data_IF_584392321170
#
_entry.id   IF_584392321170
#
_cell.length_a   1.000
_cell.length_b   1.000
_cell.length_c   1.000
_cell.angle_alpha   90.00
_cell.angle_beta   90.00
_cell.angle_gamma   90.00
#
_symmetry.space_group_name_H-M   'P 1'
#
loop_
_entity.id
_entity.type
_entity.pdbx_description
1 polymer ?
#
# COMPACT_ATOMS: atom_id res chain seq x y z
N UNK A 1 16.66 -0.22 23.91
CA UNK A 1 16.04 -1.74 23.96
C UNK A 1 14.65 -1.21 23.62
N UNK A 2 14.05 -0.05 24.38
CA UNK A 2 13.06 0.67 23.35
C UNK A 2 12.58 0.64 21.95
N UNK A 3 13.74 1.65 21.87
CA UNK A 3 13.71 1.92 20.30
C UNK A 3 13.80 0.92 19.36
N UNK A 4 14.65 -0.42 19.11
CA UNK A 4 14.86 -1.65 18.49
C UNK A 4 13.40 -2.66 19.00
N UNK A 5 12.62 -2.49 19.69
CA UNK A 5 11.40 -3.13 19.45
C UNK A 5 10.31 -2.44 18.99
N UNK A 6 10.44 -0.99 19.08
CA UNK A 6 9.75 -0.22 18.01
C UNK A 6 9.50 -0.52 16.70
N UNK A 7 10.91 -0.26 16.37
CA UNK A 7 11.38 -0.69 14.92
C UNK A 7 11.06 -2.10 14.41
N UNK A 8 10.96 -3.00 15.27
CA UNK A 8 10.71 -4.79 14.92
C UNK A 8 9.44 -4.76 15.06
N UNK A 9 8.32 -4.24 15.51
CA UNK A 9 6.76 -4.04 15.22
C UNK A 9 6.59 -3.12 14.47
N UNK A 10 7.41 -2.10 14.09
CA UNK A 10 6.39 -1.14 12.98
C UNK A 10 7.32 -1.04 12.15
N UNK A 11 8.00 -1.40 11.60
CA UNK A 11 9.50 -1.33 10.38
C UNK A 11 9.95 -3.12 10.69
N UNK A 12 9.54 -3.70 10.30
CA UNK A 12 10.20 -4.79 10.60
C UNK A 12 11.69 -5.35 9.42
N UNK A 13 11.41 -4.79 8.37
CA UNK A 13 12.20 -4.36 7.13
C UNK A 13 13.64 -3.62 6.95
N UNK A 14 12.96 -2.78 8.22
CA UNK A 14 14.16 -1.74 8.56
C UNK A 14 14.83 -2.48 9.73
N UNK A 15 14.54 -2.87 10.66
CA UNK A 15 14.61 -3.69 11.47
C UNK A 15 15.59 -4.40 11.11
N UNK A 16 15.25 -5.32 10.59
CA UNK A 16 16.26 -6.76 9.42
C UNK A 16 17.69 -5.63 8.73
N UNK A 17 17.35 -4.90 8.07
CA UNK A 17 18.70 -4.11 7.66
C UNK A 17 19.33 -3.19 8.84
N UNK A 18 19.28 -3.10 9.98
CA UNK A 18 20.26 -2.72 11.22
C UNK A 18 20.87 -4.23 11.62
N UNK A 19 20.15 -5.10 11.97
CA UNK A 19 20.93 -6.14 12.28
C UNK A 19 21.83 -7.05 11.25
N UNK A 20 21.31 -6.81 10.19
CA UNK A 20 22.49 -6.87 8.45
C UNK A 20 24.07 -5.74 8.70
N UNK A 21 23.73 -4.96 8.99
CA UNK A 21 24.81 -4.03 9.27
C UNK A 21 25.28 -4.01 10.60
N UNK A 22 24.70 -5.09 11.56
CA UNK A 22 25.84 -4.79 12.89
C UNK A 22 26.25 -5.93 12.71
N UNK A 23 26.13 -7.05 11.84
CA UNK A 23 26.76 -8.23 11.89
C UNK A 23 28.13 -8.27 10.98
N UNK A 24 28.34 -7.23 9.86
CA UNK A 24 28.60 -6.88 8.99
C UNK A 24 29.95 -5.85 9.88
N UNK A 25 29.89 -4.98 11.06
CA UNK A 25 30.54 -4.25 11.27
C UNK A 25 31.40 -4.80 12.45
N UNK A 26 31.17 -6.17 12.57
CA UNK A 26 31.88 -7.12 13.68
C UNK A 26 33.55 -7.02 13.24
N UNK A 27 34.29 -6.23 12.64
CA UNK A 27 35.54 -6.08 11.83
C UNK A 27 36.58 -4.76 12.10
N UNK A 28 35.71 -4.18 12.90
CA UNK A 28 36.24 -2.80 12.96
C UNK A 28 35.44 -2.28 14.88
N UNK A 29 36.93 -2.73 15.76
CA UNK A 29 36.53 -1.96 17.06
C UNK A 29 36.77 -0.62 16.65
N UNK A 30 36.07 0.28 17.47
CA UNK A 30 35.66 1.19 17.96
C UNK A 30 34.55 2.23 17.79
N UNK A 31 34.40 1.73 19.56
CA UNK A 31 33.23 2.82 20.79
C UNK A 31 32.50 3.73 20.33
N UNK A 32 31.63 3.76 19.06
CA UNK A 32 30.57 3.87 18.76
C UNK A 32 29.58 3.50 18.54
N UNK A 33 28.70 3.03 19.54
CA UNK A 33 26.94 1.68 19.25
C UNK A 33 26.67 2.32 18.34
N UNK A 34 26.97 3.05 17.05
CA UNK A 34 26.17 4.04 16.45
C UNK A 34 25.82 3.13 14.75
N UNK A 35 25.16 2.45 14.49
CA UNK A 35 25.12 1.64 12.94
C UNK A 35 24.21 2.74 12.32
N UNK A 36 25.06 2.66 10.60
CA UNK A 36 24.65 3.65 10.19
C UNK A 36 24.48 3.01 9.10
N UNK A 37 23.49 3.82 8.11
CA UNK A 37 22.61 2.75 6.85
C UNK A 37 22.29 3.73 6.10
N UNK A 38 22.88 3.88 4.56
CA UNK A 38 22.67 4.59 3.59
C UNK A 38 21.23 4.16 2.81
N UNK A 39 20.25 4.86 2.91
CA UNK A 39 19.33 4.92 2.25
C UNK A 39 19.26 5.74 1.05
N UNK A 40 19.24 4.81 -0.06
CA UNK A 40 19.03 5.26 -1.65
C UNK A 40 17.71 5.92 -1.95
N UNK A 41 17.39 6.51 -2.82
CA UNK A 41 16.33 7.52 -3.03
C UNK A 41 14.99 7.53 -2.27
N UNK A 42 15.54 7.82 -0.96
CA UNK A 42 14.89 8.06 -0.08
C UNK A 42 14.88 10.00 0.37
N UNK A 43 13.86 10.69 0.67
CA UNK A 43 14.06 12.18 1.08
C UNK A 43 14.09 12.20 2.21
N UNK A 44 14.69 12.91 2.69
CA UNK A 44 15.01 13.46 3.95
C UNK A 44 13.85 13.94 5.11
N UNK A 45 13.18 14.72 4.25
CA UNK A 45 11.82 15.37 4.79
C UNK A 45 10.65 14.46 5.10
N UNK A 46 10.89 12.97 3.95
CA UNK A 46 9.76 12.37 3.92
C UNK A 46 10.03 11.12 5.17
N UNK A 47 11.26 10.82 5.28
CA UNK A 47 11.96 9.93 6.03
C UNK A 47 11.74 10.11 7.45
N UNK A 48 11.98 11.78 7.78
CA UNK A 48 11.65 11.97 9.02
C UNK A 48 10.08 12.02 9.50
N UNK A 49 9.48 12.15 8.56
CA UNK A 49 7.83 12.27 8.76
C UNK A 49 8.00 10.42 8.78
N UNK A 50 7.88 9.77 7.70
CA UNK A 50 7.74 7.87 8.43
C UNK A 50 8.51 7.85 10.02
N UNK A 51 9.57 7.90 10.36
CA UNK A 51 9.82 7.72 11.52
C UNK A 51 9.24 8.36 12.57
N UNK A 52 8.31 9.92 12.24
CA UNK A 52 7.84 10.36 13.06
C UNK A 52 6.26 9.06 13.74
N UNK A 53 5.91 9.17 12.13
CA UNK A 53 4.74 7.62 12.93
C UNK A 53 5.05 6.37 13.63
N UNK A 54 6.50 6.07 13.21
CA UNK A 54 6.91 4.64 13.80
C UNK A 54 6.97 4.42 15.22
N UNK A 55 7.57 6.18 15.45
CA UNK A 55 7.51 6.61 17.15
C UNK A 55 6.48 7.12 17.68
N UNK A 56 5.58 8.09 17.05
CA UNK A 56 4.82 8.35 17.60
C UNK A 56 3.67 7.97 17.32
N UNK A 57 3.45 6.98 16.55
CA UNK A 57 2.20 7.06 15.82
C UNK A 57 0.98 7.96 15.39
N UNK A 58 2.24 9.25 14.71
CA UNK A 58 1.02 10.21 14.33
C UNK A 58 0.75 10.51 12.77
N UNK A 59 -0.10 10.41 12.54
CA UNK A 59 -0.44 10.28 10.88
C UNK A 59 -0.06 11.31 10.21
N UNK A 60 0.68 11.64 9.39
CA UNK A 60 1.20 12.65 8.55
C UNK A 60 0.26 13.44 7.95
N UNK A 61 0.38 14.81 7.39
CA UNK A 61 -0.54 15.73 6.52
C UNK A 61 -0.03 15.51 5.36
N UNK A 62 -0.58 14.77 4.53
CA UNK A 62 -0.57 14.76 3.25
C UNK A 62 -1.14 15.35 2.16
N UNK A 63 -0.57 16.68 1.78
CA UNK A 63 -0.59 17.75 1.16
C UNK A 63 -0.79 17.90 -0.18
N UNK A 64 0.04 16.78 -0.32
CA UNK A 64 0.71 16.58 -1.96
C UNK A 64 0.40 14.98 -2.37
N UNK A 65 0.51 14.67 -3.92
CA UNK A 65 0.50 13.65 -4.56
C UNK A 65 1.82 12.87 -4.12
N UNK A 66 3.19 13.80 -4.53
CA UNK A 66 4.43 13.34 -4.52
C UNK A 66 4.80 12.66 -3.08
N UNK A 67 3.81 14.06 -1.75
CA UNK A 67 4.85 13.65 -0.55
C UNK A 67 3.92 12.33 0.31
N UNK A 68 2.49 12.10 -0.54
CA UNK A 68 1.61 10.88 0.04
C UNK A 68 1.99 9.36 -0.79
N UNK A 69 2.82 9.67 -2.40
CA UNK A 69 3.41 8.46 -2.96
C UNK A 69 4.82 8.41 -2.37
N UNK A 70 5.28 9.22 -1.42
CA UNK A 70 6.76 9.24 -1.68
C UNK A 70 6.82 8.09 0.20
N UNK A 71 5.53 8.90 0.84
CA UNK A 71 5.61 8.47 2.05
C UNK A 71 4.90 6.74 2.19
N UNK A 72 4.02 6.12 1.44
CA UNK A 72 3.87 5.15 0.81
C UNK A 72 4.93 4.00 0.38
N UNK A 73 5.75 4.50 -0.65
CA UNK A 73 6.78 3.58 -0.78
C UNK A 73 8.01 2.96 0.38
N UNK A 74 7.96 4.34 1.08
CA UNK A 74 8.98 4.00 2.48
C UNK A 74 7.86 3.12 3.10
N UNK A 75 6.61 3.04 3.07
CA UNK A 75 5.91 2.52 4.13
C UNK A 75 6.39 0.95 3.78
N UNK A 76 5.51 0.75 2.28
CA UNK A 76 5.72 -0.42 1.37
C UNK A 76 7.16 -0.93 1.94
N UNK A 77 8.15 0.09 1.61
CA UNK A 77 9.64 -0.46 1.66
C UNK A 77 9.78 -1.03 2.93
N UNK A 78 9.23 -0.29 3.90
CA UNK A 78 9.38 -0.92 5.50
C UNK A 78 9.05 -1.79 6.28
N UNK A 79 7.86 -2.29 5.58
CA UNK A 79 6.59 -3.40 6.10
C UNK A 79 5.84 -1.91 6.97
N UNK A 80 5.48 -1.11 6.99
CA UNK A 80 4.56 -0.40 7.84
C UNK A 80 3.07 0.02 6.97
N UNK A 81 2.65 -1.51 7.55
CA UNK A 81 1.33 -2.02 6.78
C UNK A 81 0.65 -0.89 7.27
N UNK A 82 -0.05 -0.19 8.00
CA UNK A 82 -0.74 1.35 8.91
C UNK A 82 -0.97 2.10 8.40
N UNK A 83 0.77 2.83 7.76
CA UNK A 83 0.81 3.94 7.17
C UNK A 83 1.03 4.12 5.66
N UNK A 84 0.94 2.55 5.21
CA UNK A 84 0.51 2.08 3.87
C UNK A 84 -0.60 2.75 3.41
N UNK A 85 -1.63 1.98 4.41
CA UNK A 85 -3.03 1.97 4.51
C UNK A 85 -3.76 3.23 4.33
N UNK A 86 -2.86 3.70 5.25
CA UNK A 86 -3.41 5.54 5.36
C UNK A 86 -3.20 6.43 4.09
N UNK A 87 -2.03 5.95 3.76
CA UNK A 87 -1.34 6.89 2.53
C UNK A 87 -2.48 6.73 1.03
N UNK A 88 -3.05 5.74 1.19
CA UNK A 88 -4.04 4.81 0.11
C UNK A 88 -5.23 5.17 -0.15
N UNK A 89 -5.53 5.48 1.35
CA UNK A 89 -6.68 6.03 1.16
C UNK A 89 -6.55 7.57 1.29
N UNK A 90 -6.05 7.92 1.43
CA UNK A 90 -5.35 9.54 1.28
C UNK A 90 -4.94 9.93 -0.10
N UNK A 91 -5.31 9.03 -1.34
CA UNK A 91 -4.26 9.21 -2.36
C UNK A 91 -6.05 9.15 -3.20
N UNK A 92 -6.48 8.17 -2.40
CA UNK A 92 -7.90 7.96 -2.98
C UNK A 92 -9.14 9.13 -2.94
N UNK A 93 -8.57 9.51 -1.39
CA UNK A 93 -10.05 10.50 -0.97
C UNK A 93 -9.83 11.92 -1.56
N UNK A 94 -8.33 12.25 -1.53
CA UNK A 94 -7.94 13.74 -2.10
C UNK A 94 -7.57 13.84 -3.47
N UNK A 95 -6.98 12.66 -4.05
CA UNK A 95 -5.70 13.17 -5.31
C UNK A 95 -6.43 12.27 -6.44
N UNK A 96 -7.46 11.53 -6.37
CA UNK A 96 -7.68 10.38 -7.18
C UNK A 96 -8.80 11.22 -8.10
N UNK A 97 -8.74 11.92 -9.30
CA UNK A 97 -9.22 12.63 -10.24
C UNK A 97 -8.90 11.80 -12.09
N UNK A 98 -9.99 12.03 -12.93
CA UNK A 98 -9.85 11.71 -14.35
C UNK A 98 -8.38 12.30 -14.62
N UNK A 99 -7.69 13.28 -14.18
CA UNK A 99 -6.51 13.33 -14.75
C UNK A 99 -5.13 12.93 -14.06
N UNK A 100 -5.15 12.66 -13.12
CA UNK A 100 -4.39 11.91 -11.90
C UNK A 100 -4.69 9.85 -11.92
N UNK A 101 -5.65 9.61 -12.48
CA UNK A 101 -6.25 8.60 -12.06
C UNK A 101 -4.88 7.46 -13.06
N UNK A 102 -4.80 7.73 -14.07
CA UNK A 102 -3.47 6.73 -14.81
C UNK A 102 -2.33 6.67 -14.07
N UNK A 103 -1.81 7.95 -13.12
CA UNK A 103 -0.60 7.86 -12.69
C UNK A 103 -0.79 7.36 -11.44
N UNK A 104 -2.03 7.77 -11.06
CA UNK A 104 -2.39 6.51 -9.11
C UNK A 104 -2.34 5.06 -9.25
N UNK A 105 -3.36 4.46 -10.90
CA UNK A 105 -3.15 3.74 -11.00
C UNK A 105 -1.60 2.35 -11.23
N UNK A 106 -0.97 3.17 -12.05
CA UNK A 106 0.14 2.76 -11.95
C UNK A 106 1.21 2.44 -10.63
N UNK A 107 0.94 3.42 -9.75
CA UNK A 107 1.65 2.83 -8.40
C UNK A 107 0.65 1.87 -7.82
N UNK A 108 -0.71 2.04 -7.93
CA UNK A 108 -1.33 0.98 -7.59
C UNK A 108 -1.51 -0.48 -7.63
N UNK A 109 -0.72 -0.69 -8.86
CA UNK A 109 -0.16 -1.58 -9.89
C UNK A 109 1.07 -2.40 -9.14
N UNK A 110 2.09 -0.96 -9.20
CA UNK A 110 3.56 -1.79 -8.73
C UNK A 110 3.72 -1.96 -7.55
N UNK A 111 2.98 -1.40 -6.43
CA UNK A 111 2.98 -1.16 -4.80
C UNK A 111 1.60 -2.38 -4.18
N UNK A 112 0.59 -2.94 -4.77
CA UNK A 112 -0.35 -3.81 -4.70
C UNK A 112 -1.40 -3.27 -3.90
N UNK A 113 -1.35 -1.85 -4.26
CA UNK A 113 -2.31 -0.88 -3.34
C UNK A 113 -4.08 -1.63 -4.24
N UNK A 114 -4.60 -2.10 -3.40
CA UNK A 114 -6.01 -2.94 -3.52
C UNK A 114 -6.87 -1.43 -3.91
N UNK A 115 -7.14 -0.56 -2.95
CA UNK A 115 -8.15 -0.04 -2.47
C UNK A 115 -8.21 1.15 -3.49
N UNK A 116 -6.94 1.34 -3.86
CA UNK A 116 -6.59 2.46 -4.97
C UNK A 116 -6.63 1.86 -6.56
N UNK A 117 -6.60 1.14 -6.66
CA UNK A 117 -7.07 0.25 -7.74
C UNK A 117 -8.46 0.19 -8.11
N UNK A 118 -9.41 -0.44 -7.12
CA UNK A 118 -10.91 -0.44 -7.10
C UNK A 118 -11.19 1.15 -7.01
N UNK A 119 -10.61 1.39 -6.56
CA UNK A 119 -11.66 3.28 -6.31
C UNK A 119 -11.15 3.79 -8.22
N UNK A 120 -9.93 3.00 -8.49
CA UNK A 120 -9.55 3.80 -10.08
C UNK A 120 -10.67 3.01 -11.02
N UNK A 121 -11.05 1.88 -10.58
CA UNK A 121 -11.92 1.03 -11.33
C UNK A 121 -13.21 1.70 -11.88
N UNK A 122 -13.50 2.08 -10.23
CA UNK A 122 -15.18 2.60 -9.81
C UNK A 122 -15.25 4.13 -10.74
N UNK A 123 -13.85 4.58 -10.68
CA UNK A 123 -14.01 6.30 -11.29
C UNK A 123 -14.03 5.98 -12.81
N UNK A 124 -13.31 4.94 -13.51
CA UNK A 124 -13.59 4.61 -14.66
C UNK A 124 -14.50 4.07 -15.28
N UNK A 125 -15.60 3.28 -14.51
CA UNK A 125 -16.77 3.14 -15.08
C UNK A 125 -17.75 3.62 -14.47
N UNK A 126 -17.46 4.86 -14.00
CA UNK A 126 -18.46 5.98 -13.75
C UNK A 126 -18.32 7.26 -15.06
N UNK A 127 -17.19 7.48 -15.17
CA UNK A 127 -16.80 8.62 -16.32
C UNK A 127 -15.72 8.34 -17.24
N UNK A 128 -16.04 7.33 -18.35
CA UNK A 128 -14.66 6.62 -19.04
C UNK A 128 -14.05 7.48 -20.20
N UNK A 129 -14.99 8.38 -20.78
CA UNK A 129 -14.05 9.21 -21.45
C UNK A 129 -13.78 10.74 -20.51
N UNK A 130 -13.71 10.05 -19.39
CA UNK A 130 -12.73 12.00 -18.66
C UNK A 130 -11.81 11.02 -18.58
N UNK A 131 -11.77 10.15 -18.04
CA UNK A 131 -10.70 9.45 -17.61
C UNK A 131 -9.45 8.56 -19.08
N UNK A 132 -10.42 8.51 -20.10
CA UNK A 132 -9.50 8.25 -21.00
C UNK A 132 -8.88 9.14 -21.55
N UNK A 133 -9.57 10.50 -21.43
CA UNK A 133 -8.55 11.57 -21.92
C UNK A 133 -7.56 12.21 -21.09
N UNK A 134 -7.11 11.47 -20.15
CA UNK A 134 -6.32 11.74 -19.56
C UNK A 134 -4.81 12.04 -19.90
N UNK A 135 -3.97 12.83 -19.36
CA UNK A 135 -2.37 12.50 -20.07
C UNK A 135 -1.79 11.61 -19.47
N UNK A 136 -1.94 10.58 -19.15
CA UNK A 136 -1.03 9.50 -18.82
C UNK A 136 -1.65 8.77 -19.13
N UNK A 137 -3.26 8.64 -20.04
CA UNK A 137 -3.60 7.59 -20.00
C UNK A 137 -2.85 6.07 -20.81
N UNK A 138 -1.89 6.76 -21.64
CA UNK A 138 -1.37 5.83 -22.59
C UNK A 138 -0.39 5.07 -22.24
N UNK A 139 -0.09 5.22 -20.68
CA UNK A 139 0.54 3.83 -20.31
C UNK A 139 0.16 2.73 -19.49
N UNK A 140 -1.25 3.36 -19.83
CA UNK A 140 -2.64 2.57 -19.34
C UNK A 140 -3.17 1.22 -20.99
N UNK A 141 -3.17 1.93 -21.30
CA UNK A 141 -3.00 1.27 -22.73
C UNK A 141 -2.09 0.10 -23.13
N UNK A 142 -0.83 0.39 -22.98
CA UNK A 142 -0.03 -0.45 -23.12
C UNK A 142 0.28 -1.81 -22.32
N UNK A 143 -0.53 -1.85 -21.23
CA UNK A 143 -0.88 -3.29 -20.73
C UNK A 143 -2.20 -4.01 -21.18
N UNK A 144 -2.13 -4.70 -22.15
CA UNK A 144 -3.06 -5.95 -22.46
C UNK A 144 -4.27 -6.88 -21.37
N UNK A 145 -3.11 -6.73 -20.09
CA UNK A 145 -3.68 -7.63 -18.97
C UNK A 145 -4.82 -6.90 -17.69
N UNK A 146 -4.46 -5.67 -17.97
CA UNK A 146 -4.95 -4.21 -17.49
C UNK A 146 -6.58 -4.38 -17.79
N UNK A 147 -6.38 -3.89 -18.89
CA UNK A 147 -7.43 -4.04 -20.34
C UNK A 147 -8.22 -4.79 -19.81
N UNK A 148 -7.54 -5.87 -20.08
CA UNK A 148 -8.91 -6.99 -19.55
C UNK A 148 -9.31 -7.53 -18.59
N UNK A 149 -8.57 -6.63 -17.35
CA UNK A 149 -9.70 -6.78 -16.21
C UNK A 149 -10.48 -5.39 -15.96
N UNK A 150 -10.01 -4.65 -16.76
CA UNK A 150 -10.91 -3.10 -16.29
C UNK A 150 -12.09 -3.62 -17.43
N UNK A 151 -11.60 -4.35 -18.40
CA UNK A 151 -13.31 -4.63 -19.17
C UNK A 151 -14.04 -5.57 -18.91
N UNK A 152 -13.67 -6.63 -17.44
CA UNK A 152 -14.10 -7.52 -16.99
C UNK A 152 -14.80 -6.69 -15.67
N UNK A 153 -14.15 -5.85 -15.12
CA UNK A 153 -14.80 -4.88 -14.14
C UNK A 153 -15.86 -4.56 -14.26
N UNK A 154 -15.59 -3.73 -16.00
CA UNK A 154 -16.75 -2.58 -16.48
C UNK A 154 -18.11 -3.62 -16.70
N UNK A 155 -18.09 -4.72 -17.27
CA UNK A 155 -18.51 -5.84 -17.57
C UNK A 155 -19.80 -6.16 -16.44
N UNK A 156 -19.31 -6.02 -15.15
CA UNK A 156 -19.95 -6.51 -14.09
C UNK A 156 -20.98 -5.42 -14.00
N UNK A 157 -21.83 -5.65 -13.78
CA UNK A 157 -23.62 -4.77 -13.87
C UNK A 157 -23.46 -4.10 -11.73
N UNK A 158 -23.60 -2.80 -12.03
CA UNK A 158 -23.22 -1.74 -10.96
C UNK A 158 -24.65 -2.24 -9.36
N UNK A 159 -25.52 -3.24 -9.82
CA UNK A 159 -26.47 -3.58 -9.31
C UNK A 159 -26.07 -4.68 -8.82
N UNK A 160 -25.05 -5.76 -9.49
CA UNK A 160 -24.35 -6.83 -9.17
C UNK A 160 -23.39 -7.37 -8.07
N UNK A 161 -22.34 -5.59 -8.22
CA UNK A 161 -21.35 -5.61 -7.27
C UNK A 161 -22.29 -5.62 -5.24
N UNK A 162 -21.65 -6.73 -5.03
CA UNK A 162 -21.83 -6.97 -3.80
C UNK A 162 -20.86 -6.15 -2.32
N UNK A 163 -21.38 -5.20 -1.88
CA UNK A 163 -20.82 -4.15 -1.32
C UNK A 163 -19.65 -4.94 -0.44
N UNK A 164 -20.13 -5.98 -0.09
CA UNK A 164 -19.38 -7.14 0.33
C UNK A 164 -18.12 -7.58 -0.04
N UNK A 165 -18.16 -7.66 -0.96
CA UNK A 165 -16.69 -7.89 -1.88
C UNK A 165 -15.82 -6.43 -1.87
N UNK A 166 -16.56 -4.91 -1.84
CA UNK A 166 -15.60 -4.12 -1.69
C UNK A 166 -13.75 -4.48 -0.97
N UNK A 167 -12.84 -3.57 -1.46
CA UNK A 167 -11.93 -3.95 -0.47
C UNK A 167 -11.87 -3.54 0.30
N UNK A 168 -12.69 -2.18 1.20
CA UNK A 168 -12.81 -1.62 2.42
C UNK A 168 -13.64 -3.11 3.36
N UNK A 169 -14.98 -3.58 3.07
CA UNK A 169 -15.21 -5.04 3.38
C UNK A 169 -14.33 -6.18 3.25
N UNK A 170 -13.74 -6.42 2.61
CA UNK A 170 -13.03 -7.38 2.61
C UNK A 170 -11.62 -7.41 3.65
N UNK A 171 -10.83 -5.71 4.02
CA UNK A 171 -10.29 -5.45 5.17
C UNK A 171 -10.57 -5.65 6.28
N UNK A 172 -11.87 -4.89 6.60
CA UNK A 172 -12.41 -5.13 7.80
C UNK A 172 -12.70 -6.68 8.66
N UNK A 173 -12.69 -7.15 7.55
CA UNK A 173 -13.29 -8.78 7.52
C UNK A 173 -12.05 -9.16 7.99
N UNK A 174 -10.72 -9.47 7.68
CA UNK A 174 -9.46 -9.81 7.95
C UNK A 174 -8.78 -8.88 8.78
N UNK A 175 -8.96 -7.62 9.24
CA UNK A 175 -8.75 -7.15 10.41
C UNK A 175 -9.53 -7.87 11.77
N UNK A 176 -10.89 -8.01 11.58
CA UNK A 176 -11.59 -8.92 12.79
C UNK A 176 -11.10 -10.36 13.02
N UNK A 177 -10.42 -10.89 11.79
CA UNK A 177 -10.11 -12.84 11.56
C UNK A 177 -8.39 -12.26 12.11
N UNK A 178 -7.60 -10.90 12.77
CA UNK A 178 -6.26 -10.99 12.41
C UNK A 178 -5.81 -11.26 11.91
N UNK A 179 -6.04 -11.34 10.78
CA UNK A 179 -5.09 -11.69 9.46
C UNK A 179 -4.54 -10.85 8.52
N UNK A 180 -3.31 -10.77 7.61
CA UNK A 180 -2.93 -10.05 7.01
C UNK A 180 -4.10 -9.25 5.85
N UNK A 181 -3.57 -7.82 6.13
CA UNK A 181 -4.66 -6.74 5.51
C UNK A 181 -4.34 -6.16 3.97
N UNK A 182 -3.04 -6.65 4.13
CA UNK A 182 -1.82 -5.91 2.72
C UNK A 182 -2.06 -6.96 1.33
N UNK A 183 -1.78 -6.35 0.47
CA UNK A 183 -1.93 -7.37 -0.69
C UNK A 183 -3.03 -6.67 -1.73
N UNK A 184 -2.82 -7.67 -3.14
CA UNK A 184 -3.99 -7.27 -4.02
C UNK A 184 -5.43 -7.62 -3.79
N UNK A 185 -6.29 -7.20 -4.24
CA UNK A 185 -7.83 -7.42 -3.97
C UNK A 185 -7.88 -9.26 -4.28
N UNK A 186 -6.99 -9.73 -5.01
CA UNK A 186 -7.01 -11.11 -5.06
C UNK A 186 -6.63 -12.27 -3.73
N UNK A 187 -5.60 -11.52 -3.14
CA UNK A 187 -4.85 -12.10 -2.31
C UNK A 187 -5.45 -12.09 -1.54
N UNK A 188 -6.92 -10.66 -0.66
CA UNK A 188 -7.45 -10.52 0.39
C UNK A 188 -8.94 -11.19 0.30
N UNK A 189 -9.25 -11.39 -0.92
CA UNK A 189 -10.27 -12.32 -1.37
C UNK A 189 -10.00 -13.69 -0.91
N UNK A 190 -8.73 -14.75 -1.57
CA UNK A 190 -8.33 -15.43 -1.49
C UNK A 190 -8.04 -16.12 0.31
N UNK A 191 -7.41 -14.73 0.87
CA UNK A 191 -7.16 -15.28 2.31
C UNK A 191 -8.86 -15.54 3.43
N UNK A 192 -9.52 -14.57 2.81
CA UNK A 192 -11.16 -14.94 3.41
C UNK A 192 -11.72 -15.99 3.05
N UNK A 193 -11.39 -16.53 2.07
CA UNK A 193 -11.73 -17.79 1.39
C UNK A 193 -11.30 -19.03 2.51
N UNK A 194 -9.64 -19.09 2.35
CA UNK A 194 -9.32 -19.63 3.00
C UNK A 194 -9.66 -19.67 4.64
N UNK A 195 -9.75 -18.47 5.15
CA UNK A 195 -10.09 -18.52 6.64
C UNK A 195 -11.32 -19.03 6.51
N UNK A 196 -12.50 -18.87 5.80
CA UNK A 196 -13.87 -19.89 5.74
C UNK A 196 -13.71 -21.16 5.60
N UNK A 197 -13.04 -21.31 5.00
CA UNK A 197 -12.91 -22.95 4.56
C UNK A 197 -12.63 -23.75 5.90
N UNK A 198 -11.17 -22.67 6.65
CA UNK A 198 -11.01 -23.61 7.79
C UNK A 198 -11.79 -23.51 8.45
N UNK A 199 -12.78 -22.80 8.78
CA UNK A 199 -13.79 -22.87 10.10
C UNK A 199 -14.90 -23.81 10.00
N UNK A 200 -15.10 -24.13 8.62
CA UNK A 200 -16.13 -24.80 8.11
C UNK A 200 -15.38 -25.98 8.67
N UNK A 201 -14.30 -26.64 8.02
CA UNK A 201 -13.42 -27.71 8.18
C UNK A 201 -13.08 -28.47 9.93
N UNK A 202 -13.41 -27.06 10.93
CA UNK A 202 -13.10 -27.20 12.18
C UNK A 202 -14.21 -27.13 13.05
N UNK A 203 -14.94 -27.17 12.31
CA UNK A 203 -17.13 -27.56 12.70
C UNK A 203 -17.46 -29.22 12.86
#
# INVERSE_FOLDING_TARGET
MAHTHMLETQAPALYDLTLSESSSNSTKRKREDTIRIALVDVDESEFETFMRFVYVGTLPELDSIEAATSILLLSNRFGCTDLKLFCESTLVDKFLGPATAATLLLLAEGHSCALLKEAFMDLYTSNPKEVSNGKDWHLVEESSKFIKELLTYAMIDRHERSEEDSVTSLRKWLEDENLDVDGTRETLVKRKAEAISRREKNR
#
